data_IF_266326843933
#
_entry.id   IF_266326843933
#
_cell.length_a   1.000
_cell.length_b   1.000
_cell.length_c   1.000
_cell.angle_alpha   90.00
_cell.angle_beta   90.00
_cell.angle_gamma   90.00
#
_symmetry.space_group_name_H-M   'P 1'
#
loop_
_entity.id
_entity.type
_entity.pdbx_description
1 polymer ?
#
# COMPACT_ATOMS: atom_id res chain seq x y z
N UNK A 1 -1.31 12.94 -8.51
CA UNK A 1 -2.57 13.85 -7.82
C UNK A 1 -2.18 14.52 -6.42
N UNK A 2 -1.07 13.93 -5.30
CA UNK A 2 -0.34 14.19 -4.39
C UNK A 2 -0.07 15.93 -4.73
N UNK A 3 1.00 16.19 -5.75
CA UNK A 3 1.52 17.76 -5.88
C UNK A 3 -0.18 18.51 -6.39
N UNK A 4 -0.92 17.83 -7.16
CA UNK A 4 -2.16 18.45 -7.22
C UNK A 4 -3.30 19.03 -6.21
N UNK A 5 -3.47 17.74 -5.31
CA UNK A 5 -4.15 17.87 -4.17
C UNK A 5 -3.15 19.63 -2.96
N UNK A 6 -2.08 19.04 -2.85
CA UNK A 6 -0.87 20.02 -2.19
C UNK A 6 -1.42 21.41 -3.31
N UNK A 7 -1.55 21.52 -4.38
CA UNK A 7 -1.61 22.65 -4.88
C UNK A 7 -2.92 23.72 -4.84
N UNK A 8 -3.77 22.74 -4.68
CA UNK A 8 -5.47 22.62 -4.28
C UNK A 8 -5.69 23.36 -3.17
N UNK A 9 -5.25 22.66 -2.26
CA UNK A 9 -4.92 23.19 -0.60
C UNK A 9 -4.41 24.28 -0.40
N UNK A 10 -2.63 24.28 -0.09
CA UNK A 10 -1.68 25.32 -0.17
C UNK A 10 -1.74 26.54 -1.02
N UNK A 11 -2.06 26.07 -2.26
CA UNK A 11 -2.37 27.37 -3.38
C UNK A 11 -3.39 27.60 -3.37
N UNK A 12 -4.29 26.99 -3.09
CA UNK A 12 -5.47 27.47 -3.30
C UNK A 12 -6.54 27.51 -4.82
N UNK A 13 -5.92 26.73 -5.29
CA UNK A 13 -5.70 26.49 -7.19
C UNK A 13 -7.60 25.31 -7.08
N UNK A 14 -7.96 26.42 -7.80
CA UNK A 14 -9.58 25.54 -8.17
C UNK A 14 -9.31 24.83 -9.64
N UNK A 15 -8.53 25.72 -10.67
CA UNK A 15 -7.82 24.52 -11.21
C UNK A 15 -7.01 23.31 -11.10
N UNK A 16 -6.21 23.31 -9.83
CA UNK A 16 -5.64 21.97 -9.35
C UNK A 16 -6.91 20.98 -8.77
N UNK A 17 -7.50 21.89 -8.33
CA UNK A 17 -8.76 20.93 -7.81
C UNK A 17 -9.31 20.40 -8.39
N UNK A 18 -10.17 20.82 -9.67
CA UNK A 18 -10.75 20.25 -10.69
C UNK A 18 -10.01 19.08 -11.33
N UNK A 19 -8.71 19.05 -11.80
CA UNK A 19 -7.84 18.33 -12.54
C UNK A 19 -7.49 17.20 -11.30
N UNK A 20 -7.30 16.93 -10.22
CA UNK A 20 -7.41 16.38 -9.18
C UNK A 20 -8.17 15.64 -9.18
N UNK A 21 -9.56 15.77 -8.98
CA UNK A 21 -10.86 15.75 -9.09
C UNK A 21 -11.10 14.13 -10.70
N UNK A 22 -10.85 14.99 -11.76
CA UNK A 22 -10.78 14.44 -13.04
C UNK A 22 -10.07 13.15 -13.16
N UNK A 23 -8.40 13.74 -12.70
CA UNK A 23 -7.63 12.37 -12.70
C UNK A 23 -7.94 11.00 -11.97
N UNK A 24 -8.45 11.51 -10.64
CA UNK A 24 -8.77 10.25 -10.05
C UNK A 24 -10.08 9.55 -10.36
N UNK A 25 -10.94 10.67 -10.63
CA UNK A 25 -12.52 9.82 -11.46
C UNK A 25 -12.36 8.77 -12.26
N UNK A 26 -10.91 9.01 -13.35
CA UNK A 26 -10.89 7.82 -13.91
C UNK A 26 -10.81 6.50 -13.99
N UNK A 27 -9.99 6.12 -12.37
CA UNK A 27 -10.59 5.38 -11.82
C UNK A 27 -11.48 4.40 -11.63
N UNK A 28 -12.22 5.51 -11.27
CA UNK A 28 -13.98 5.04 -11.06
C UNK A 28 -14.35 4.67 -12.32
N UNK A 29 -13.92 5.29 -13.40
CA UNK A 29 -14.95 4.78 -14.75
C UNK A 29 -14.22 3.74 -15.39
N UNK A 30 -13.02 3.30 -14.93
CA UNK A 30 -12.75 2.15 -15.43
C UNK A 30 -12.86 0.96 -14.56
N UNK A 31 -13.71 1.58 -13.64
CA UNK A 31 -14.55 0.08 -12.97
C UNK A 31 -15.30 -1.18 -13.85
N UNK A 32 -15.19 -2.44 -13.75
CA UNK A 32 -15.93 -3.53 -14.09
C UNK A 32 -17.25 -3.55 -13.83
N UNK A 33 -18.30 -3.53 -14.55
CA UNK A 33 -19.83 -2.98 -13.77
C UNK A 33 -20.48 -4.05 -13.30
N UNK A 34 -19.94 -5.32 -13.30
CA UNK A 34 -20.10 -6.34 -12.23
C UNK A 34 -19.57 -6.38 -10.82
N UNK A 35 -18.15 -6.64 -11.40
CA UNK A 35 -17.43 -6.40 -10.06
C UNK A 35 -16.88 -5.34 -9.33
N UNK A 36 -17.21 -4.10 -10.10
CA UNK A 36 -15.90 -3.44 -9.22
C UNK A 36 -15.08 -3.08 -9.21
N UNK A 37 -14.30 -3.79 -9.72
CA UNK A 37 -12.77 -4.05 -9.77
C UNK A 37 -12.13 -3.64 -10.80
N UNK A 38 -10.66 -2.24 -11.00
CA UNK A 38 -10.49 -1.36 -12.56
C UNK A 38 -9.06 -2.21 -12.23
N UNK A 39 -8.40 -2.56 -13.53
CA UNK A 39 -6.67 -2.69 -13.30
C UNK A 39 -6.27 -1.80 -13.34
N UNK A 40 -4.82 -1.75 -12.71
CA UNK A 40 -4.01 -0.89 -12.63
C UNK A 40 -3.22 0.54 -13.78
N UNK A 41 -3.67 0.07 -14.89
CA UNK A 41 -4.06 1.33 -15.72
C UNK A 41 -4.94 1.49 -16.38
N UNK A 42 -5.34 2.38 -17.03
CA UNK A 42 -6.70 3.22 -17.85
C UNK A 42 -6.10 3.38 -19.84
N UNK A 43 -4.99 2.83 -20.38
CA UNK A 43 -4.48 3.33 -21.30
C UNK A 43 -4.13 1.77 -21.86
N UNK A 44 -4.94 1.45 -23.55
CA UNK A 44 -3.98 0.39 -24.42
C UNK A 44 -3.30 0.67 -24.74
N UNK A 45 -1.98 -0.50 -24.93
CA UNK A 45 -1.25 -0.60 -26.04
C UNK A 45 -1.49 -1.09 -27.04
N UNK A 46 -0.89 -1.08 -28.40
CA UNK A 46 -1.19 -2.01 -29.56
C UNK A 46 -0.89 -3.33 -29.52
N UNK A 47 0.94 -2.78 -28.96
CA UNK A 47 1.01 -4.19 -28.17
C UNK A 47 0.84 -4.62 -26.76
N UNK A 48 0.35 -5.48 -26.10
CA UNK A 48 -0.44 -5.62 -24.79
C UNK A 48 0.87 -6.37 -24.21
N UNK A 49 1.38 -6.42 -23.16
CA UNK A 49 2.67 -7.34 -22.54
C UNK A 49 1.67 -8.35 -21.71
N UNK A 50 0.51 -8.23 -21.43
CA UNK A 50 -0.43 -9.31 -20.67
C UNK A 50 -0.64 -10.12 -21.41
N UNK A 51 -1.31 -9.50 -22.68
CA UNK A 51 -1.21 -10.33 -24.07
C UNK A 51 -0.55 -11.15 -24.29
N UNK A 52 0.57 -10.52 -24.40
CA UNK A 52 1.90 -11.49 -25.07
C UNK A 52 1.97 -12.79 -24.11
N UNK A 53 2.26 -12.60 -22.85
CA UNK A 53 1.96 -13.35 -21.36
C UNK A 53 0.89 -14.90 -21.45
N UNK A 54 -0.30 -14.26 -21.54
CA UNK A 54 -1.18 -14.91 -21.28
C UNK A 54 -2.45 -14.80 -22.02
N UNK A 55 -2.36 -14.60 -23.18
CA UNK A 55 -3.44 -14.30 -23.93
C UNK A 55 -3.25 -15.73 -24.83
N UNK A 56 -2.87 -16.21 -24.74
CA UNK A 56 -3.07 -18.27 -25.44
C UNK A 56 -3.96 -18.61 -24.79
N UNK A 57 -4.25 -18.21 -23.22
CA UNK A 57 -5.14 -18.70 -22.18
C UNK A 57 -5.99 -18.21 -21.66
N UNK A 58 -5.81 -16.69 -21.35
CA UNK A 58 -6.72 -15.72 -21.46
C UNK A 58 -6.53 -14.55 -22.93
N UNK A 59 -7.44 -15.28 -23.49
CA UNK A 59 -7.78 -14.13 -25.22
C UNK A 59 -7.90 -12.50 -25.06
N UNK A 60 -8.23 -12.51 -23.69
CA UNK A 60 -9.49 -10.69 -23.62
C UNK A 60 -8.13 -10.05 -22.73
N UNK A 61 -7.01 -10.58 -22.33
CA UNK A 61 -6.39 -10.08 -21.53
C UNK A 61 -5.88 -8.65 -21.62
N UNK A 62 -5.49 -7.72 -21.09
CA UNK A 62 -4.66 -7.12 -21.20
C UNK A 62 -4.13 -5.94 -19.86
N UNK A 63 -3.52 -5.46 -19.56
CA UNK A 63 -2.68 -4.58 -18.57
C UNK A 63 -3.82 -3.87 -17.90
N UNK A 64 -5.17 -3.03 -18.37
CA UNK A 64 -6.14 -2.34 -18.15
C UNK A 64 -7.59 -3.33 -17.71
N UNK A 65 -6.76 -4.64 -17.65
CA UNK A 65 -8.15 -6.14 -17.47
C UNK A 65 -7.48 -6.29 -16.24
N UNK A 66 -6.63 -6.39 -15.71
CA UNK A 66 -5.47 -7.01 -14.55
C UNK A 66 -5.43 -6.76 -13.93
N UNK A 67 -6.32 -7.70 -12.43
CA UNK A 67 -5.46 -7.28 -11.13
C UNK A 67 -5.02 -8.01 -10.61
N UNK A 68 -3.81 -7.62 -11.18
CA UNK A 68 -2.19 -8.45 -11.12
C UNK A 68 -0.99 -7.57 -11.05
N UNK A 69 0.02 -8.17 -10.38
CA UNK A 69 1.62 -7.43 -10.81
C UNK A 69 1.53 -6.47 -9.82
N UNK A 70 2.87 -5.51 -10.47
CA UNK A 70 2.69 -3.84 -9.59
C UNK A 70 1.47 -3.14 -10.19
N UNK A 71 0.30 -3.47 -10.65
CA UNK A 71 -0.78 -2.50 -10.95
C UNK A 71 -1.09 -3.19 -9.66
N UNK A 72 -1.75 -4.13 -9.50
CA UNK A 72 -2.39 -4.44 -8.04
C UNK A 72 -2.07 -3.54 -7.11
N UNK A 73 -0.92 -4.05 -6.73
CA UNK A 73 -0.28 -2.97 -5.51
C UNK A 73 0.06 -1.69 -5.77
N UNK A 74 0.00 -1.03 -6.80
CA UNK A 74 -0.31 0.47 -7.17
C UNK A 74 -1.82 1.18 -7.24
N UNK A 75 -3.04 0.16 -7.75
CA UNK A 75 -4.43 0.37 -7.48
C UNK A 75 -4.85 0.01 -6.04
N UNK A 76 -4.83 -0.76 -5.36
CA UNK A 76 -4.99 -1.16 -4.41
C UNK A 76 -4.54 -1.31 -3.03
N UNK A 77 -2.96 -1.17 -3.00
CA UNK A 77 -2.02 -0.90 -1.47
C UNK A 77 -2.13 0.60 -1.86
N UNK A 78 -1.45 1.08 -2.74
CA UNK A 78 -0.94 2.56 -2.64
C UNK A 78 -1.70 3.59 -2.93
N UNK A 79 -2.61 3.64 -3.81
CA UNK A 79 -3.31 4.68 -4.14
C UNK A 79 -4.21 5.10 -3.12
N UNK A 80 -5.34 4.20 -2.58
CA UNK A 80 -6.31 3.76 -1.91
C UNK A 80 -5.52 5.14 -0.43
N UNK A 81 -4.44 4.37 0.43
CA UNK A 81 -4.03 5.18 1.23
C UNK A 81 -3.38 6.48 0.79
N UNK A 82 -2.54 6.54 -0.19
CA UNK A 82 -2.25 7.82 -0.85
C UNK A 82 -3.65 9.25 -0.83
N UNK A 83 -5.04 8.34 -1.48
CA UNK A 83 -6.10 8.93 -1.47
C UNK A 83 -6.76 9.87 -0.30
N UNK A 84 -6.78 8.77 0.82
CA UNK A 84 -7.33 9.05 1.77
C UNK A 84 -6.40 9.52 2.69
N UNK A 85 -5.13 9.67 2.67
CA UNK A 85 -4.10 10.82 3.19
C UNK A 85 -4.57 11.92 3.19
N UNK A 86 -4.32 12.23 1.30
CA UNK A 86 -5.06 13.66 1.00
C UNK A 86 -6.16 14.38 1.29
N UNK A 87 -7.35 13.13 1.24
CA UNK A 87 -8.60 13.47 1.54
C UNK A 87 -8.29 14.21 3.06
N UNK A 88 -7.58 13.73 4.52
CA UNK A 88 -7.35 14.68 5.30
C UNK A 88 -7.66 16.24 5.17
N UNK A 89 -6.32 16.80 4.31
CA UNK A 89 -6.13 18.02 3.92
C UNK A 89 -6.87 18.89 2.97
N UNK A 90 -7.48 17.80 2.47
CA UNK A 90 -8.86 18.40 1.41
C UNK A 90 -10.20 18.99 2.29
N UNK A 91 -10.70 18.15 3.50
CA UNK A 91 -11.50 18.03 4.46
C UNK A 91 -11.13 19.05 5.23
N UNK A 92 -10.00 19.61 5.74
CA UNK A 92 -9.25 20.74 6.67
C UNK A 92 -9.49 21.82 5.88
N UNK A 93 -9.17 21.97 4.26
CA UNK A 93 -9.48 23.11 4.18
C UNK A 93 -11.08 23.41 3.40
N UNK A 94 -11.67 22.54 4.24
CA UNK A 94 -13.57 23.19 3.81
C UNK A 94 -13.98 23.30 2.75
N UNK A 95 -15.33 24.07 2.23
CA UNK A 95 -15.40 23.89 0.67
C UNK A 95 -16.21 22.85 0.16
N UNK A 96 -15.57 23.37 -1.35
CA UNK A 96 -15.55 22.38 -2.61
C UNK A 96 -14.43 21.10 -2.45
N UNK A 97 -13.00 21.53 -1.35
CA UNK A 97 -12.27 20.90 -1.28
C UNK A 97 -12.47 20.09 -0.30
N UNK A 98 -13.44 20.39 0.72
CA UNK A 98 -13.92 19.02 1.87
C UNK A 98 -14.71 18.08 1.09
N UNK A 99 -15.61 18.70 0.08
CA UNK A 99 -16.69 17.80 -0.84
C UNK A 99 -15.74 16.56 -1.42
N UNK A 100 -14.32 17.30 -2.30
CA UNK A 100 -14.13 15.94 -3.11
C UNK A 100 -13.17 15.52 -2.30
N UNK A 101 -12.46 15.40 -0.80
CA UNK A 101 -12.00 14.75 0.24
C UNK A 101 -13.04 13.40 0.95
N UNK A 102 -13.99 13.84 0.85
CA UNK A 102 -15.20 12.81 1.11
C UNK A 102 -15.63 12.07 0.00
N UNK A 103 -15.25 12.41 -1.05
CA UNK A 103 -15.17 12.11 -2.77
C UNK A 103 -14.46 10.60 -2.23
N UNK A 104 -12.86 11.13 -2.02
CA UNK A 104 -12.04 10.59 -2.08
C UNK A 104 -12.05 9.12 -1.15
N UNK A 105 -11.90 9.59 0.42
CA UNK A 105 -12.46 8.51 1.14
C UNK A 105 -13.34 7.22 0.32
N UNK A 106 -15.08 8.20 -0.24
CA UNK A 106 -15.92 7.27 -0.37
C UNK A 106 -14.81 6.09 -1.48
N UNK A 107 -14.25 6.60 -2.70
CA UNK A 107 -13.45 5.94 -3.83
C UNK A 107 -12.49 5.22 -2.94
N UNK A 108 -11.87 5.45 -2.25
CA UNK A 108 -10.92 4.67 -1.89
C UNK A 108 -11.57 3.51 -0.83
N UNK A 109 -12.32 3.52 -0.23
CA UNK A 109 -13.39 2.79 0.83
C UNK A 109 -14.06 1.56 -0.14
N UNK A 110 -14.29 1.94 -1.36
CA UNK A 110 -15.60 0.77 -2.56
C UNK A 110 -14.72 0.44 -2.97
N UNK A 111 -13.14 0.75 -3.68
CA UNK A 111 -11.90 -0.25 -4.08
C UNK A 111 -11.76 -0.91 -3.02
N UNK A 112 -10.97 -0.82 -1.63
CA UNK A 112 -10.48 -1.66 -0.44
C UNK A 112 -11.50 -2.84 -0.58
N UNK A 113 -12.72 -2.87 -0.19
CA UNK A 113 -14.06 -3.12 -0.13
C UNK A 113 -13.95 -4.43 -1.53
N UNK A 114 -14.16 -4.18 -2.44
CA UNK A 114 -14.59 -4.78 -3.60
C UNK A 114 -12.89 -5.95 -3.59
N UNK A 115 -11.71 -5.01 -3.47
CA UNK A 115 -10.49 -5.37 -3.43
C UNK A 115 -10.66 -6.84 -2.45
N UNK A 116 -10.88 -6.84 -1.45
CA UNK A 116 -11.00 -7.54 -0.58
C UNK A 116 -11.95 -8.62 -1.06
N UNK A 117 -13.39 -8.61 -0.90
CA UNK A 117 -14.34 -9.85 -1.89
C UNK A 117 -14.24 -10.74 -2.75
N UNK A 118 -13.35 -10.31 -3.66
CA UNK A 118 -12.63 -10.88 -5.11
C UNK A 118 -11.29 -11.22 -4.73
N UNK A 119 -10.45 -10.67 -4.35
CA UNK A 119 -9.06 -11.16 -4.61
C UNK A 119 -8.15 -11.66 -3.24
N UNK A 120 -9.01 -11.34 -1.88
CA UNK A 120 -8.96 -11.81 -0.91
C UNK A 120 -9.23 -13.53 -0.43
N UNK A 121 -7.60 -14.62 -0.59
CA UNK A 121 -8.28 -15.76 0.02
C UNK A 121 -7.89 -15.60 1.27
N UNK A 122 -8.96 -15.79 2.27
CA UNK A 122 -8.73 -15.91 3.35
C UNK A 122 -8.07 -16.78 3.89
N UNK A 123 -8.38 -18.37 3.34
CA UNK A 123 -7.75 -19.75 4.22
C UNK A 123 -5.91 -19.74 3.60
N UNK A 124 -5.55 -19.01 2.86
CA UNK A 124 -4.19 -19.19 2.40
C UNK A 124 -3.48 -17.41 2.76
N UNK A 125 -4.38 -16.47 2.97
CA UNK A 125 -3.59 -15.03 3.37
C UNK A 125 -3.17 -14.90 2.66
N UNK A 126 -3.36 -14.51 1.43
CA UNK A 126 -3.02 -13.68 0.12
C UNK A 126 -4.35 -13.54 -0.77
N UNK A 127 -3.59 -12.24 -1.67
CA UNK A 127 -4.62 -11.49 -2.72
C UNK A 127 -3.98 -12.64 -3.87
N UNK A 128 -5.08 -12.87 -4.40
CA UNK A 128 -5.05 -13.67 -5.66
C UNK A 128 -5.13 -12.37 -7.08
N UNK A 129 -4.34 -12.82 -8.31
CA UNK A 129 -4.50 -12.73 -9.51
C UNK A 129 -5.53 -12.57 -9.99
N UNK A 130 -6.43 -11.31 -10.40
CA UNK A 130 -8.12 -11.82 -11.10
C UNK A 130 -7.83 -10.89 -12.65
N UNK A 131 -8.36 -11.21 -13.56
CA UNK A 131 -9.42 -10.32 -14.73
C UNK A 131 -9.83 -9.39 -13.90
N UNK A 132 -10.75 -8.33 -13.98
CA UNK A 132 -11.54 -7.30 -13.86
C UNK A 132 -12.55 -7.66 -13.41
N UNK A 133 -12.73 -8.86 -14.48
CA UNK A 133 -14.23 -9.16 -14.90
C UNK A 133 -14.47 -10.26 -13.39
N UNK A 134 -13.45 -10.68 -12.93
CA UNK A 134 -13.45 -11.67 -11.83
C UNK A 134 -12.93 -12.99 -12.36
N UNK A 135 -12.31 -13.12 -13.27
CA UNK A 135 -11.90 -14.35 -13.50
C UNK A 135 -10.00 -14.52 -13.13
N UNK A 136 -10.14 -15.72 -12.48
CA UNK A 136 -8.76 -16.20 -11.75
C UNK A 136 -7.87 -16.33 -12.86
N UNK A 137 -6.86 -15.66 -13.29
CA UNK A 137 -5.35 -15.70 -13.89
C UNK A 137 -4.97 -17.28 -13.39
N UNK A 138 -4.99 -17.82 -14.97
CA UNK A 138 -3.75 -18.95 -14.65
C UNK A 138 -2.80 -18.76 -15.14
N UNK A 139 -1.88 -18.59 -13.64
CA UNK A 139 -0.66 -17.70 -13.89
C UNK A 139 0.11 -18.58 -14.18
N UNK A 140 0.41 -19.51 -14.00
CA UNK A 140 1.28 -20.70 -13.88
C UNK A 140 1.70 -20.77 -15.62
N UNK A 141 0.53 -20.51 -16.15
CA UNK A 141 0.81 -20.49 -17.71
C UNK A 141 1.63 -19.46 -18.30
N UNK A 142 1.96 -18.54 -17.65
CA UNK A 142 2.45 -17.20 -18.33
C UNK A 142 3.72 -17.52 -19.02
N UNK A 143 3.76 -17.11 -20.20
CA UNK A 143 5.27 -17.55 -21.22
C UNK A 143 6.11 -16.48 -20.47
N UNK A 144 7.34 -16.76 -20.95
CA UNK A 144 8.55 -15.89 -20.35
C UNK A 144 8.67 -14.66 -21.48
N UNK A 145 8.77 -13.79 -20.93
CA UNK A 145 8.43 -12.06 -21.36
C UNK A 145 8.98 -10.92 -20.50
N UNK A 146 7.77 -9.50 -20.84
CA UNK A 146 8.02 -8.89 -19.53
C UNK A 146 7.57 -9.22 -18.70
N UNK A 147 6.56 -10.17 -18.40
CA UNK A 147 5.53 -10.76 -17.11
C UNK A 147 6.31 -12.38 -17.42
N UNK A 148 6.05 -13.04 -15.97
CA UNK A 148 6.53 -13.93 -15.68
C UNK A 148 5.20 -14.33 -15.09
N UNK A 149 5.16 -15.99 -15.18
CA UNK A 149 4.26 -16.44 -13.45
C UNK A 149 4.60 -15.63 -12.26
N UNK A 150 5.30 -15.58 -11.85
CA UNK A 150 5.55 -14.24 -10.40
C UNK A 150 5.33 -13.31 -10.64
N UNK A 151 5.54 -12.91 -11.91
CA UNK A 151 4.42 -11.15 -12.00
C UNK A 151 3.10 -11.56 -11.77
N UNK A 152 2.17 -12.77 -11.69
CA UNK A 152 0.90 -13.08 -11.31
C UNK A 152 0.77 -13.96 -10.38
N UNK A 153 1.24 -14.30 -9.62
CA UNK A 153 1.57 -15.14 -8.89
C UNK A 153 0.52 -14.24 -7.13
N UNK A 154 0.30 -14.81 -6.86
CA UNK A 154 -0.77 -14.37 -5.67
C UNK A 154 0.56 -13.78 -4.61
N UNK A 155 -0.47 -12.79 -4.00
CA UNK A 155 0.85 -11.48 -2.82
C UNK A 155 0.73 -12.06 -1.88
N UNK A 156 1.32 -11.94 -0.48
CA UNK A 156 0.82 -12.22 0.47
C UNK A 156 0.79 -10.44 1.34
N UNK A 157 0.06 -10.29 1.85
CA UNK A 157 -0.41 -9.00 2.44
C UNK A 157 0.78 -8.90 3.79
N UNK A 158 1.54 -7.36 3.61
CA UNK A 158 2.24 -6.83 4.54
C UNK A 158 1.76 -5.51 4.93
N UNK A 159 2.66 -4.91 5.97
CA UNK A 159 2.45 -3.67 6.88
C UNK A 159 1.60 -2.50 6.08
N UNK A 160 1.86 -2.64 4.66
CA UNK A 160 1.47 -1.64 3.81
C UNK A 160 0.08 -1.76 3.84
N UNK A 161 -0.74 -3.08 3.57
CA UNK A 161 -2.18 -3.16 3.21
C UNK A 161 -2.74 -3.14 4.57
N UNK A 162 -2.24 -3.59 5.48
CA UNK A 162 -2.55 -3.73 7.00
C UNK A 162 -2.84 -1.70 7.17
N UNK A 163 -2.07 -1.07 6.65
CA UNK A 163 -2.06 0.70 7.09
C UNK A 163 -3.07 1.14 6.44
N UNK A 164 -2.85 0.98 4.90
CA UNK A 164 -4.53 1.27 4.51
C UNK A 164 -5.64 0.82 4.80
N UNK A 165 -6.08 -0.36 5.12
CA UNK A 165 -7.00 -0.88 5.66
C UNK A 165 -7.52 0.04 7.00
N UNK A 166 -6.55 -0.11 8.21
CA UNK A 166 -6.54 1.04 9.00
C UNK A 166 -6.96 2.28 9.28
N UNK A 167 -6.64 2.92 7.75
CA UNK A 167 -6.50 4.23 8.00
C UNK A 167 -8.10 4.31 7.22
N UNK A 168 -8.24 3.09 6.08
CA UNK A 168 -9.90 3.30 5.72
C UNK A 168 -10.76 3.34 7.26
N UNK A 169 -10.74 2.14 7.64
CA UNK A 169 -11.29 2.04 9.30
C UNK A 169 -11.79 3.16 10.05
N UNK A 170 -10.27 4.16 10.60
CA UNK A 170 -10.41 5.09 10.73
C UNK A 170 -11.33 6.37 10.18
N UNK A 171 -11.37 6.61 8.70
CA UNK A 171 -12.23 7.93 8.21
C UNK A 171 -13.63 7.32 7.66
N UNK A 172 -14.09 5.86 8.18
CA UNK A 172 -15.09 5.28 7.53
C UNK A 172 -16.17 5.08 8.40
N UNK A 173 -15.62 4.15 9.75
CA UNK A 173 -15.84 3.46 10.37
C UNK A 173 -16.52 2.62 10.35
N UNK A 174 -16.17 2.14 8.78
CA UNK A 174 -16.97 0.58 8.29
C UNK A 174 -16.47 -0.78 8.51
N UNK A 175 -16.90 -1.16 9.41
CA UNK A 175 -16.82 -3.03 9.85
C UNK A 175 -16.17 -3.37 8.39
N UNK A 176 -16.36 -3.62 7.05
CA UNK A 176 -15.30 -3.87 6.61
C UNK A 176 -14.20 -4.23 6.23
N UNK A 177 -13.73 -2.37 6.96
CA UNK A 177 -12.15 -2.56 7.08
C UNK A 177 -11.66 -3.00 8.00
N UNK A 178 -12.31 -2.68 8.74
CA UNK A 178 -11.90 -3.68 10.37
C UNK A 178 -11.83 -5.22 10.26
N UNK A 179 -12.88 -5.87 9.72
CA UNK A 179 -12.45 -7.11 9.28
C UNK A 179 -11.19 -7.63 8.72
N UNK A 180 -11.52 -6.60 7.77
CA UNK A 180 -9.78 -7.15 6.78
C UNK A 180 -8.52 -6.64 7.60
N UNK A 181 -8.72 -5.59 8.64
CA UNK A 181 -7.42 -5.35 9.24
C UNK A 181 -6.91 -6.32 10.36
N UNK A 182 -8.17 -7.11 10.91
CA UNK A 182 -7.83 -8.37 11.68
C UNK A 182 -7.17 -8.97 10.66
N UNK A 183 -7.99 -9.91 9.57
CA UNK A 183 -7.14 -10.70 8.86
C UNK A 183 -5.96 -10.55 8.51
N UNK A 184 -5.28 -9.40 7.86
CA UNK A 184 -4.37 -9.11 7.52
C UNK A 184 -3.18 -9.29 9.00
N UNK A 185 -3.67 -8.47 10.35
CA UNK A 185 -2.66 -8.62 11.65
C UNK A 185 -2.90 -10.45 12.19
N UNK A 186 -3.40 -11.06 11.67
CA UNK A 186 -3.09 -12.61 11.71
C UNK A 186 -2.38 -12.90 10.63
N UNK A 187 -1.90 -12.76 9.89
CA UNK A 187 -1.08 -13.22 8.73
C UNK A 187 0.13 -12.38 8.98
N UNK A 188 0.26 -11.12 9.93
CA UNK A 188 1.54 -10.52 9.76
C UNK A 188 1.90 -11.01 11.08
N UNK A 189 1.39 -11.76 11.86
CA UNK A 189 2.12 -12.41 12.94
C UNK A 189 1.77 -11.45 14.49
N UNK A 190 0.26 -10.31 14.32
CA UNK A 190 0.33 -9.62 15.44
C UNK A 190 -1.25 -10.24 16.51
N UNK A 191 -1.34 -10.84 16.20
CA UNK A 191 -2.25 -12.04 16.73
C UNK A 191 -3.69 -11.19 16.07
N UNK A 192 -5.10 -11.45 17.09
CA UNK A 192 -6.43 -11.29 16.84
C UNK A 192 -6.97 -9.84 17.02
N UNK A 193 -7.36 -8.85 16.63
CA UNK A 193 -7.75 -7.75 16.83
C UNK A 193 -9.41 -7.51 17.60
N UNK A 194 -9.62 -8.65 17.38
CA UNK A 194 -11.07 -8.92 17.70
C UNK A 194 -12.14 -8.28 17.19
N UNK A 195 -13.36 -7.84 17.92
CA UNK A 195 -14.40 -6.99 17.37
C UNK A 195 -13.64 -5.43 17.65
N UNK A 196 -14.27 -4.23 16.63
CA UNK A 196 -13.61 -2.86 17.28
C UNK A 196 -13.74 -2.56 18.61
N UNK A 197 -14.73 -2.83 19.71
CA UNK A 197 -14.96 -2.69 20.60
C UNK A 197 -14.83 -4.10 21.32
N UNK A 198 -14.46 -4.97 20.85
CA UNK A 198 -14.26 -6.25 21.82
C UNK A 198 -12.75 -6.60 22.21
N UNK A 199 -12.80 -7.92 23.26
CA UNK A 199 -11.52 -8.00 23.58
C UNK A 199 -10.48 -7.91 22.77
N UNK A 200 -9.27 -8.18 23.22
CA UNK A 200 -8.27 -8.56 21.80
C UNK A 200 -7.39 -9.05 22.17
N UNK A 201 -6.56 -10.38 21.15
CA UNK A 201 -6.00 -10.93 21.68
C UNK A 201 -4.66 -10.87 21.12
N UNK A 202 -3.82 -9.98 21.17
CA UNK A 202 -2.95 -9.69 20.61
C UNK A 202 -1.56 -10.44 20.83
N UNK A 203 -0.53 -10.92 19.93
CA UNK A 203 0.63 -10.95 20.23
C UNK A 203 1.56 -10.02 20.68
N UNK A 204 1.75 -9.82 21.82
CA UNK A 204 2.85 -9.12 22.35
C UNK A 204 4.27 -9.59 22.48
N UNK A 205 4.63 -10.74 21.44
CA UNK A 205 5.74 -11.75 21.24
C UNK A 205 6.31 -11.58 19.95
N UNK A 206 5.15 -10.93 19.24
CA UNK A 206 5.27 -10.41 17.52
C UNK A 206 6.83 -10.39 17.14
N UNK A 207 7.04 -10.94 15.84
CA UNK A 207 8.52 -10.60 15.48
C UNK A 207 8.54 -9.35 14.70
N UNK A 208 7.84 -8.63 14.11
CA UNK A 208 6.89 -8.03 12.92
C UNK A 208 7.91 -6.84 12.98
N UNK A 209 8.59 -6.61 11.80
CA UNK A 209 9.65 -5.42 11.81
C UNK A 209 9.11 -4.43 10.66
N UNK A 210 8.31 -4.34 10.43
CA UNK A 210 7.74 -3.32 9.55
C UNK A 210 7.10 -2.11 9.59
N UNK A 211 7.61 -1.42 9.09
CA UNK A 211 7.47 0.32 9.54
C UNK A 211 5.97 0.48 9.53
N UNK A 212 5.51 0.03 8.32
CA UNK A 212 4.25 0.31 7.78
C UNK A 212 2.85 -0.04 8.94
N UNK A 213 3.56 -1.60 9.15
CA UNK A 213 2.61 -2.32 10.16
C UNK A 213 2.60 -1.47 11.63
N UNK A 214 3.87 -0.33 12.36
CA UNK A 214 3.14 0.49 13.24
C UNK A 214 2.17 1.76 12.70
N UNK A 215 2.23 2.28 11.36
CA UNK A 215 1.38 3.44 11.37
C UNK A 215 0.22 2.82 11.45
N UNK A 216 0.07 1.32 10.61
CA UNK A 216 -1.22 0.44 10.88
C UNK A 216 -1.79 0.44 12.08
N UNK A 217 -1.22 -0.02 13.37
CA UNK A 217 -1.56 -0.18 14.75
C UNK A 217 -1.92 1.22 15.23
N UNK A 218 -0.79 2.59 14.73
CA UNK A 218 -1.50 4.25 15.21
C UNK A 218 -2.67 4.18 14.35
N UNK A 219 -3.07 4.10 13.53
CA UNK A 219 -4.57 4.31 13.10
C UNK A 219 -5.65 3.60 13.79
N UNK A 220 -5.28 2.48 14.00
CA UNK A 220 -6.54 1.44 14.62
C UNK A 220 -6.16 2.34 15.98
N UNK A 221 -5.95 2.81 16.90
CA UNK A 221 -5.24 3.27 18.00
C UNK A 221 -5.83 4.60 17.80
N UNK A 222 -5.96 5.28 17.27
CA UNK A 222 -6.95 6.65 17.18
C UNK A 222 -8.36 6.33 16.96
N UNK A 223 -8.17 5.66 16.08
CA UNK A 223 -9.69 5.13 15.83
C UNK A 223 -10.85 4.53 16.94
N UNK A 224 -9.98 3.72 17.89
CA UNK A 224 -10.38 3.14 18.92
C UNK A 224 -10.22 3.49 20.17
N UNK A 225 -8.96 4.07 20.86
CA UNK A 225 -8.27 4.40 21.89
C UNK A 225 -7.79 3.72 22.64
N UNK A 226 -7.83 2.38 22.21
CA UNK A 226 -7.44 1.39 22.96
C UNK A 226 -5.81 1.25 23.48
N UNK A 227 -5.50 0.77 24.42
CA UNK A 227 -3.84 1.17 24.61
C UNK A 227 -3.23 -0.41 24.51
N UNK A 228 -4.06 -1.11 24.56
CA UNK A 228 -3.58 -2.12 23.64
C UNK A 228 -2.79 -2.58 22.58
N UNK A 229 -3.17 -1.93 21.60
CA UNK A 229 -2.99 -1.38 20.24
C UNK A 229 -1.38 -0.41 20.37
N UNK A 230 -1.48 0.28 21.45
CA UNK A 230 -0.38 0.95 21.78
C UNK A 230 0.84 0.28 22.37
N UNK A 231 0.42 -0.92 23.03
CA UNK A 231 1.26 -1.79 23.31
C UNK A 231 2.11 -2.95 22.74
N UNK A 232 1.37 -3.44 21.23
CA UNK A 232 1.35 -4.00 20.16
C UNK A 232 2.43 -2.82 19.27
N UNK A 233 1.78 -1.93 19.35
CA UNK A 233 2.72 -0.60 18.47
C UNK A 233 4.36 -0.96 19.27
N UNK A 234 3.95 -0.68 20.34
CA UNK A 234 5.84 -0.78 21.20
C UNK A 234 6.78 -1.83 20.95
N UNK A 235 5.94 -2.73 21.08
CA UNK A 235 6.54 -4.35 20.54
C UNK A 235 6.80 -3.87 19.19
N UNK A 236 6.47 -3.91 18.33
CA UNK A 236 7.31 -3.57 16.78
C UNK A 236 7.84 -2.21 16.82
N UNK A 237 7.60 -0.81 17.65
CA UNK A 237 8.89 -0.43 17.76
C UNK A 237 10.47 -0.77 18.08
N UNK A 238 9.88 -1.50 19.43
CA UNK A 238 11.26 -2.48 19.97
C UNK A 238 12.07 -3.25 18.53
N UNK A 239 11.27 -3.92 17.98
CA UNK A 239 11.67 -4.43 17.08
C UNK A 239 12.42 -4.13 15.46
N UNK A 240 11.64 -2.77 15.55
CA UNK A 240 12.37 -1.76 14.45
C UNK A 240 13.91 -0.94 14.78
N UNK A 241 13.74 -0.97 16.43
CA UNK A 241 14.81 -0.10 16.89
C UNK A 241 15.95 -1.10 16.92
N UNK A 242 15.67 -2.44 17.27
CA UNK A 242 17.14 -3.54 17.42
C UNK A 242 17.35 -3.54 15.84
N UNK A 243 17.42 -3.09 14.66
CA UNK A 243 17.71 -2.92 13.53
C UNK A 243 18.74 -1.76 12.97
N UNK A 244 18.43 -0.92 13.83
CA UNK A 244 19.54 0.44 14.12
C UNK A 244 21.01 0.02 13.97
N UNK A 245 21.56 0.04 13.27
CA UNK A 245 23.18 0.34 13.47
C UNK A 245 23.56 0.77 14.12
N UNK A 246 25.29 0.85 14.66
CA UNK A 246 25.80 1.86 15.30
C UNK A 246 25.86 2.96 14.84
N UNK A 247 25.80 3.50 14.09
CA UNK A 247 25.60 4.87 12.95
C UNK A 247 24.62 5.67 13.66
N UNK A 248 23.43 4.75 13.93
CA UNK A 248 22.44 5.36 14.21
C UNK A 248 20.86 4.91 12.57
N UNK A 249 21.91 4.38 11.30
CA UNK A 249 20.86 4.46 10.61
C UNK A 249 19.94 3.11 10.63
N UNK A 250 19.48 2.52 9.34
CA UNK A 250 18.39 1.22 10.07
C UNK A 250 18.63 1.08 8.48
N UNK A 251 19.96 -0.51 8.13
CA UNK A 251 20.54 -0.77 7.07
C UNK A 251 19.62 -2.26 7.14
N UNK A 252 18.66 -2.92 5.81
CA UNK A 252 18.15 -4.06 5.93
C UNK A 252 19.54 -4.86 5.89
N UNK A 253 18.93 -6.20 6.83
CA UNK A 253 19.86 -7.69 6.87
C UNK A 253 20.74 -7.29 6.30
N UNK A 254 21.92 -8.16 6.17
CA UNK A 254 23.30 -8.27 5.49
C UNK A 254 23.61 -6.84 4.61
N UNK A 255 22.87 -6.15 4.63
CA UNK A 255 23.31 -5.02 3.87
C UNK A 255 24.10 -3.86 4.70
N UNK A 256 25.32 -3.55 4.08
CA UNK A 256 26.41 -2.42 4.16
C UNK A 256 26.08 -0.91 4.20
N UNK A 257 25.07 -0.32 3.64
CA UNK A 257 23.93 0.89 3.18
C UNK A 257 23.08 1.27 4.23
N UNK A 258 22.77 1.94 4.67
CA UNK A 258 21.19 2.46 5.27
C UNK A 258 20.84 3.60 4.52
N UNK A 259 19.55 3.92 4.12
CA UNK A 259 19.27 4.66 3.36
C UNK A 259 18.95 6.02 4.76
N UNK A 260 19.35 7.19 4.03
CA UNK A 260 19.01 8.01 5.44
C UNK A 260 17.98 8.94 5.27
N UNK A 261 16.96 8.74 3.98
CA UNK A 261 15.53 8.76 4.10
C UNK A 261 14.71 7.45 4.65
N UNK A 262 15.36 6.63 5.28
CA UNK A 262 14.26 5.13 5.73
C UNK A 262 13.48 6.08 6.61
N UNK A 263 12.46 5.43 6.64
CA UNK A 263 10.96 5.50 6.93
C UNK A 263 10.92 4.74 8.38
N UNK A 264 11.85 4.55 8.77
CA UNK A 264 11.79 3.42 10.47
C UNK A 264 12.19 4.88 11.20
N UNK A 265 13.06 5.53 11.03
CA UNK A 265 13.43 6.62 12.14
C UNK A 265 12.17 8.00 12.20
N UNK A 266 10.96 8.25 11.03
CA UNK A 266 9.76 8.87 11.06
C UNK A 266 9.06 7.78 11.98
N UNK A 267 8.85 7.05 11.40
CA UNK A 267 7.82 5.85 12.14
C UNK A 267 7.80 5.61 13.65
N UNK A 268 9.55 5.33 14.07
CA UNK A 268 9.43 5.64 15.54
C UNK A 268 9.30 7.03 16.29
N UNK A 269 9.16 7.80 15.43
CA UNK A 269 9.03 9.21 16.21
C UNK A 269 7.69 9.52 16.47
N UNK A 270 6.68 8.84 15.47
CA UNK A 270 5.49 8.68 15.74
C UNK A 270 4.98 7.95 16.78
N UNK A 271 5.17 7.13 16.74
CA UNK A 271 5.45 6.23 18.46
C UNK A 271 5.69 7.00 19.42
N UNK A 272 7.01 7.83 19.37
CA UNK A 272 7.02 8.18 20.37
C UNK A 272 6.05 9.36 20.69
N UNK A 273 5.87 10.35 20.24
CA UNK A 273 4.55 11.16 19.63
C UNK A 273 3.37 11.02 20.39
N UNK A 274 2.70 9.50 19.63
CA UNK A 274 1.65 8.44 20.41
C UNK A 274 2.08 8.49 21.88
N UNK A 275 2.67 8.41 21.98
CA UNK A 275 3.77 7.93 24.14
C UNK A 275 2.92 9.01 24.74
N UNK A 276 3.46 10.07 24.10
CA UNK A 276 3.79 11.23 24.91
C UNK A 276 2.24 12.34 24.47
N UNK A 277 1.30 11.86 23.83
CA UNK A 277 0.38 12.60 23.18
C UNK A 277 0.64 13.94 22.84
N UNK A 278 1.65 13.93 22.25
CA UNK A 278 2.02 15.20 20.56
C UNK A 278 2.15 14.69 19.51
N UNK A 279 1.70 14.17 18.98
CA UNK A 279 0.92 13.68 17.51
C UNK A 279 0.75 14.54 16.55
N UNK A 280 0.01 15.74 17.36
CA UNK A 280 -0.01 17.24 16.63
C UNK A 280 0.59 18.02 16.18
N UNK A 281 2.50 17.82 16.72
CA UNK A 281 3.72 18.53 16.93
C UNK A 281 4.45 17.62 15.81
N UNK A 282 4.12 16.84 15.09
CA UNK A 282 4.75 16.09 13.88
C UNK A 282 3.92 16.32 12.65
N UNK A 283 4.10 16.27 11.67
CA UNK A 283 3.68 16.22 10.07
C UNK A 283 3.25 14.74 10.17
N UNK A 284 2.02 14.58 9.66
CA UNK A 284 1.44 13.49 9.41
C UNK A 284 2.09 12.01 8.33
N UNK A 285 1.84 11.19 8.86
CA UNK A 285 2.87 10.41 7.89
C UNK A 285 1.69 10.21 6.49
N UNK A 286 2.99 10.14 5.61
CA UNK A 286 2.52 9.89 4.15
C UNK A 286 3.23 8.75 3.25
N UNK A 287 2.33 8.44 2.69
CA UNK A 287 2.96 7.11 1.21
C UNK A 287 3.86 7.55 0.58
N UNK A 288 5.13 7.60 0.55
CA UNK A 288 6.01 7.68 0.02
C UNK A 288 7.08 6.17 -0.61
N UNK A 289 7.24 6.75 -1.85
CA UNK A 289 7.72 5.40 -2.90
C UNK A 289 9.11 6.04 -3.87
N UNK A 290 9.96 6.32 -3.15
CA UNK A 290 11.33 7.02 -4.23
C UNK A 290 11.96 6.28 -4.53
N UNK A 291 12.75 5.90 -6.01
CA UNK A 291 13.86 4.49 -5.89
C UNK A 291 14.94 5.64 -6.82
N UNK A 292 16.09 4.96 -7.46
CA UNK A 292 16.82 5.54 -8.60
C UNK A 292 16.85 4.36 -9.35
N UNK A 293 16.91 4.19 -10.79
CA UNK A 293 16.61 3.36 -11.71
C UNK A 293 17.27 3.96 -13.01
N UNK A 294 18.85 3.64 -12.90
CA UNK A 294 19.57 3.94 -13.91
C UNK A 294 20.62 2.49 -14.30
N UNK A 295 21.78 3.02 -15.29
CA UNK A 295 22.28 2.07 -15.38
C UNK A 295 24.18 2.27 -14.33
N UNK A 296 24.16 1.05 -13.74
CA UNK A 296 24.95 1.25 -12.88
C UNK A 296 26.19 0.04 -13.28
N UNK A 297 27.58 1.13 -13.61
CA UNK A 297 28.96 0.56 -14.13
C UNK A 297 29.45 -0.22 -12.92
N UNK A 298 29.13 -0.56 -12.19
CA UNK A 298 29.70 -1.36 -11.05
C UNK A 298 29.57 -3.11 -11.30
N UNK A 299 29.53 -3.54 -10.48
CA UNK A 299 29.74 -4.68 -10.27
C UNK A 299 28.15 -5.50 -9.90
N UNK A 300 27.38 -6.13 -10.48
CA UNK A 300 25.92 -6.71 -9.78
C UNK A 300 25.89 -8.10 -9.96
N UNK A 301 25.59 -8.64 -8.85
CA UNK A 301 24.75 -9.86 -8.31
C UNK A 301 24.15 -9.84 -9.52
N UNK A 302 23.96 -11.68 -9.45
CA UNK A 302 22.61 -12.05 -10.39
C UNK A 302 21.49 -11.58 -9.74
N UNK A 303 20.98 -11.67 -8.55
CA UNK A 303 19.89 -11.06 -7.69
C UNK A 303 19.45 -9.60 -8.14
N UNK A 304 20.74 -8.74 -8.64
CA UNK A 304 20.39 -7.47 -8.85
C UNK A 304 20.55 -7.15 -10.62
N UNK A 305 20.60 -8.12 -11.25
CA UNK A 305 20.41 -8.06 -12.78
C UNK A 305 18.99 -7.95 -12.85
N UNK A 306 18.57 -6.72 -13.89
CA UNK A 306 17.16 -7.23 -14.09
C UNK A 306 16.97 -7.94 -15.28
N UNK A 307 16.00 -8.45 -15.71
CA UNK A 307 15.85 -8.94 -17.30
C UNK A 307 15.82 -7.98 -18.07
N UNK A 308 16.48 -8.43 -19.45
CA UNK A 308 15.94 -7.80 -20.72
C UNK A 308 16.50 -5.97 -20.47
N UNK A 309 16.80 -5.18 -19.44
CA UNK A 309 17.10 -4.14 -18.74
C UNK A 309 18.42 -3.78 -18.18
N UNK A 310 19.64 -2.81 -19.35
CA UNK A 310 21.03 -2.96 -18.91
C UNK A 310 20.61 -2.12 -16.96
N UNK A 311 19.79 -1.37 -17.15
CA UNK A 311 19.31 -0.74 -15.71
C UNK A 311 19.05 -1.07 -14.17
N UNK A 312 19.31 -0.73 -13.22
CA UNK A 312 19.09 -1.60 -11.98
C UNK A 312 18.76 -0.67 -11.01
N UNK A 313 18.12 -0.81 -9.92
CA UNK A 313 17.54 -0.18 -8.36
C UNK A 313 18.51 0.02 -7.32
N UNK A 314 18.49 0.82 -7.24
CA UNK A 314 19.04 1.52 -6.17
C UNK A 314 18.95 0.12 -4.39
N UNK A 315 17.15 0.52 -4.79
CA UNK A 315 17.08 -1.10 -3.57
C UNK A 315 17.59 -2.47 -3.80
N UNK A 316 17.77 -2.68 -5.27
CA UNK A 316 18.63 -4.03 -5.55
C UNK A 316 19.80 -3.98 -5.19
N UNK A 317 21.20 -2.85 -5.31
CA UNK A 317 22.23 -2.52 -4.98
C UNK A 317 22.87 -2.57 -3.77
N UNK A 318 22.24 -1.50 -3.38
CA UNK A 318 22.46 -1.12 -1.60
C UNK A 318 21.83 -1.28 -0.81
N UNK A 319 20.96 -1.02 -1.02
CA UNK A 319 19.88 -1.10 0.77
C UNK A 319 18.92 -2.17 0.65
N UNK A 320 18.89 -3.01 -0.29
CA UNK A 320 17.86 -4.47 -0.23
C UNK A 320 16.64 -3.90 -0.15
N UNK A 321 15.40 -5.17 -0.50
CA UNK A 321 14.16 -5.18 -0.94
C UNK A 321 13.58 -4.21 0.63
N UNK A 322 12.23 -3.64 0.67
CA UNK A 322 12.17 -2.39 1.55
C UNK A 322 11.39 -3.38 2.77
#
# INVERSE_FOLDING_TARGET
MHSLATLATLGQSDDALMWTRRLIHRWQEGRDPRTGLCGGQLSYRKLDRAQLALGHVHPEINEARIVATYHQTGRYHHLPLAQMQESEDLIAAGGARAELGREFVQWASDDLKVYAQYSYNKERGEFVALMTDGTPLRWQEAKKGYYIPESFAPIRPDGQALWTYATAFRLTSDSAHWEMARELARWLGLGDLGAPEGERNLDLKSENREWQTLYGLLELLRATQDRALLDLACRVGDNLRRMQAASGLFPREGRAYGRTGDEVALALLHLAAALEGKGAALPPPRYDYSFFHCVYNGELEPSQIKRDDARTYDHMVFYGAR
#
